data_IF_800470255700
#
_entry.id   IF_800470255700
#
_cell.length_a   1.000
_cell.length_b   1.000
_cell.length_c   1.000
_cell.angle_alpha   90.00
_cell.angle_beta   90.00
_cell.angle_gamma   90.00
#
_symmetry.space_group_name_H-M   'P 1'
#
loop_
_entity.id
_entity.type
_entity.pdbx_description
1 polymer ?
#
# COMPACT_ATOMS: atom_id res chain seq x y z
N UNK A 1 -6.08 1.57 29.08
CA UNK A 1 -7.72 1.81 29.32
C UNK A 1 -8.06 3.07 28.60
N UNK A 2 -8.73 2.96 27.51
CA UNK A 2 -9.11 3.92 26.71
C UNK A 2 -10.94 3.46 27.23
N UNK A 3 -11.72 4.86 27.25
CA UNK A 3 -13.05 5.15 27.60
C UNK A 3 -14.30 4.49 26.50
N UNK A 4 -13.27 3.99 25.61
CA UNK A 4 -13.69 3.51 24.47
C UNK A 4 -13.68 1.58 24.42
N UNK A 5 -12.97 1.31 24.79
CA UNK A 5 -12.51 0.09 25.66
C UNK A 5 -13.59 -0.36 26.71
N UNK A 6 -14.49 0.04 27.26
CA UNK A 6 -15.59 0.47 28.17
C UNK A 6 -16.64 0.24 27.79
N UNK A 7 -17.59 -0.59 28.14
CA UNK A 7 -18.97 -0.35 28.04
C UNK A 7 -19.94 0.60 27.67
N UNK A 8 -19.72 1.58 27.51
CA UNK A 8 -19.97 3.09 27.19
C UNK A 8 -21.44 3.38 26.53
N UNK A 9 -21.85 1.99 26.23
CA UNK A 9 -23.26 1.92 25.86
C UNK A 9 -24.15 1.74 26.68
N UNK A 10 -23.94 1.52 28.11
CA UNK A 10 -24.48 1.43 29.14
C UNK A 10 -25.16 3.08 29.63
N UNK A 11 -24.37 4.16 29.00
CA UNK A 11 -24.82 5.50 29.47
C UNK A 11 -25.71 5.79 28.75
N UNK A 12 -26.35 5.18 27.56
CA UNK A 12 -27.53 5.54 26.94
C UNK A 12 -28.70 4.58 26.92
N UNK A 13 -30.02 4.96 27.47
CA UNK A 13 -31.09 4.62 27.96
C UNK A 13 -31.55 3.54 26.90
N UNK A 14 -30.83 3.93 25.41
CA UNK A 14 -31.04 2.70 24.53
C UNK A 14 -30.27 1.89 23.98
N UNK A 15 -28.89 1.82 24.98
CA UNK A 15 -27.51 0.85 24.36
C UNK A 15 -27.16 1.19 23.28
N UNK A 16 -27.34 2.50 22.28
CA UNK A 16 -26.78 2.60 21.42
C UNK A 16 -26.38 3.68 21.44
N UNK A 17 -25.17 3.71 21.71
CA UNK A 17 -23.73 5.33 21.50
C UNK A 17 -24.26 5.83 20.27
N UNK A 18 -24.96 6.96 20.54
CA UNK A 18 -24.82 8.25 19.57
C UNK A 18 -23.83 8.21 18.20
N UNK A 19 -24.23 8.03 17.26
CA UNK A 19 -23.42 7.79 16.12
C UNK A 19 -22.67 9.24 15.82
N UNK A 20 -23.43 10.41 16.63
CA UNK A 20 -23.14 11.65 16.42
C UNK A 20 -21.95 11.75 17.30
N UNK A 21 -21.81 11.41 18.36
CA UNK A 21 -20.32 11.50 19.59
C UNK A 21 -19.22 10.60 18.90
N UNK A 22 -19.39 9.23 18.23
CA UNK A 22 -18.82 8.45 17.19
C UNK A 22 -18.11 9.27 16.48
N UNK A 23 -18.58 9.63 15.79
CA UNK A 23 -18.15 10.69 14.15
C UNK A 23 -17.02 11.78 15.41
N UNK A 24 -17.99 12.63 15.97
CA UNK A 24 -17.29 13.78 17.11
C UNK A 24 -15.81 13.46 17.22
N UNK A 25 -15.76 12.28 18.00
CA UNK A 25 -14.35 11.74 18.23
C UNK A 25 -13.36 11.23 17.20
N UNK A 26 -14.46 10.36 16.15
CA UNK A 26 -12.76 10.06 14.91
C UNK A 26 -12.94 11.33 14.16
N UNK A 27 -13.74 12.66 14.00
CA UNK A 27 -13.33 14.18 13.15
C UNK A 27 -12.44 14.42 14.57
N UNK A 28 -11.80 14.27 15.56
CA UNK A 28 -11.01 14.76 16.33
C UNK A 28 -9.86 14.12 16.03
N UNK A 29 -9.91 12.68 16.39
CA UNK A 29 -8.85 11.66 15.89
C UNK A 29 -8.13 12.25 14.65
N UNK A 30 -9.03 12.11 13.35
CA UNK A 30 -8.29 12.56 11.92
C UNK A 30 -7.46 13.95 12.28
N UNK A 31 -8.28 15.60 13.01
CA UNK A 31 -7.36 16.47 12.99
C UNK A 31 -6.21 16.39 13.91
N UNK A 32 -6.14 14.92 14.77
CA UNK A 32 -4.62 15.35 14.88
C UNK A 32 -4.17 14.00 14.07
N UNK A 33 -4.47 13.76 13.54
CA UNK A 33 -3.21 13.22 12.64
C UNK A 33 -2.62 14.21 11.40
N UNK A 34 -3.51 15.10 11.14
CA UNK A 34 -3.35 16.20 10.43
C UNK A 34 -2.15 16.95 10.80
N UNK A 35 -1.99 17.17 11.77
CA UNK A 35 -0.79 17.86 12.82
C UNK A 35 0.71 16.85 12.59
N UNK A 36 1.71 16.82 11.69
CA UNK A 36 2.76 16.27 11.66
C UNK A 36 3.77 16.24 13.15
N UNK A 37 3.58 17.05 13.65
CA UNK A 37 4.24 17.00 15.21
C UNK A 37 3.68 16.62 16.18
N UNK A 38 2.45 16.37 16.35
CA UNK A 38 1.11 15.63 16.88
C UNK A 38 1.54 13.72 16.77
N UNK A 39 1.44 13.78 15.45
CA UNK A 39 1.58 11.99 14.80
C UNK A 39 3.35 11.23 15.19
N UNK A 40 4.23 12.40 15.79
CA UNK A 40 5.58 12.01 15.96
C UNK A 40 5.47 11.81 17.49
N UNK A 41 4.83 11.93 18.43
CA UNK A 41 4.31 11.68 19.71
C UNK A 41 4.14 10.40 19.75
N UNK A 42 5.15 9.81 20.82
CA UNK A 42 5.18 8.16 21.12
C UNK A 42 3.62 7.80 21.87
N UNK A 43 3.40 9.02 22.25
CA UNK A 43 2.00 8.73 23.68
C UNK A 43 0.79 9.07 22.70
N UNK A 44 0.88 10.02 21.89
CA UNK A 44 -0.59 10.81 20.91
C UNK A 44 -0.76 10.09 19.90
N UNK A 45 0.16 9.64 19.04
CA UNK A 45 -0.15 8.60 17.51
C UNK A 45 -0.54 7.33 17.94
N UNK A 46 0.07 6.12 19.30
CA UNK A 46 -0.71 5.61 19.71
C UNK A 46 -2.04 5.81 19.82
N UNK A 47 -2.19 6.28 20.70
CA UNK A 47 -3.15 6.62 21.56
C UNK A 47 -4.86 6.74 20.42
N UNK A 48 -4.71 7.60 19.40
CA UNK A 48 -5.06 7.87 18.43
C UNK A 48 -5.49 6.59 17.42
N UNK A 49 -4.36 5.95 17.16
CA UNK A 49 -4.83 4.38 16.29
C UNK A 49 -5.54 3.57 17.23
N UNK A 50 -5.38 3.39 18.39
CA UNK A 50 -6.41 2.78 18.84
C UNK A 50 -7.36 2.89 19.46
N UNK A 51 -7.96 4.82 19.54
CA UNK A 51 -9.41 5.20 19.59
C UNK A 51 -9.81 4.88 18.41
N UNK A 52 -9.57 5.42 16.76
CA UNK A 52 -10.11 5.05 15.67
C UNK A 52 -10.16 3.78 15.51
N UNK A 53 -9.10 2.88 15.81
CA UNK A 53 -9.15 0.96 15.32
C UNK A 53 -10.67 0.45 16.07
N UNK A 54 -11.42 1.33 17.79
CA UNK A 54 -12.16 0.82 18.79
C UNK A 54 -13.57 1.32 17.61
N UNK A 55 -13.57 2.42 17.55
CA UNK A 55 -14.60 3.27 16.40
C UNK A 55 -15.05 2.36 15.02
N UNK A 56 -13.91 2.49 14.50
CA UNK A 56 -14.41 1.40 13.08
C UNK A 56 -14.52 0.63 13.25
N UNK A 57 -14.25 -0.66 14.68
CA UNK A 57 -14.46 -1.87 13.91
C UNK A 57 -16.20 -2.12 15.42
N UNK A 58 -16.08 -1.20 16.04
CA UNK A 58 -17.67 -1.33 16.59
C UNK A 58 -19.02 -0.32 15.98
N UNK A 59 -18.47 0.52 15.21
CA UNK A 59 -19.68 0.57 14.47
C UNK A 59 -19.45 0.92 13.08
N UNK A 60 -19.07 -0.49 12.84
CA UNK A 60 -18.87 -0.63 11.27
C UNK A 60 -18.92 0.65 10.09
N UNK A 61 -17.45 1.64 10.56
CA UNK A 61 -17.52 2.71 9.59
C UNK A 61 -16.37 2.55 8.60
N UNK A 62 -16.03 1.13 8.02
CA UNK A 62 -15.03 0.66 7.53
C UNK A 62 -14.79 1.73 5.77
N UNK A 63 -15.90 1.47 5.53
CA UNK A 63 -16.14 2.94 4.44
C UNK A 63 -15.91 4.24 4.55
N UNK A 64 -16.65 4.57 5.81
CA UNK A 64 -16.32 5.98 5.60
C UNK A 64 -14.83 6.56 6.17
N UNK A 65 -13.88 5.44 7.14
CA UNK A 65 -12.78 5.34 7.56
C UNK A 65 -11.85 5.41 5.59
N UNK A 66 -12.01 4.55 5.00
CA UNK A 66 -11.37 4.57 4.10
C UNK A 66 -11.39 5.71 3.22
N UNK A 67 -12.66 6.41 2.58
CA UNK A 67 -12.80 7.26 2.00
C UNK A 67 -12.04 8.79 2.75
N UNK A 68 -11.99 8.81 4.30
CA UNK A 68 -11.27 9.80 4.96
C UNK A 68 -9.65 9.77 4.74
N UNK A 69 -9.64 8.36 4.81
CA UNK A 69 -7.78 7.99 5.14
C UNK A 69 -7.36 8.47 3.50
N UNK A 70 -7.99 7.99 2.25
CA UNK A 70 -7.61 8.13 0.87
C UNK A 70 -7.87 9.79 0.40
N UNK A 71 -8.48 10.32 0.91
CA UNK A 71 -8.81 12.37 1.30
C UNK A 71 -7.57 12.92 1.79
N UNK A 72 -7.45 12.19 2.50
CA UNK A 72 -6.14 12.59 3.40
C UNK A 72 -4.82 12.55 3.18
N UNK A 73 -4.54 11.25 2.22
CA UNK A 73 -3.35 10.90 1.70
C UNK A 73 -3.09 11.98 0.39
N UNK A 74 -4.13 12.80 0.26
CA UNK A 74 -3.99 13.36 -1.01
C UNK A 74 -3.48 14.81 -0.43
N UNK A 75 -3.72 15.16 0.88
CA UNK A 75 -3.83 16.71 1.06
C UNK A 75 -2.24 16.51 2.51
N UNK A 76 -1.65 15.80 2.64
CA UNK A 76 -0.94 15.83 3.92
C UNK A 76 0.54 14.94 3.37
N UNK A 77 1.19 15.46 3.54
CA UNK A 77 2.34 14.63 2.48
C UNK A 77 3.02 13.48 3.68
N UNK A 78 3.13 14.30 4.85
CA UNK A 78 3.60 13.12 5.63
C UNK A 78 2.64 12.11 6.42
N UNK A 79 1.68 11.73 5.82
CA UNK A 79 1.02 10.63 6.32
C UNK A 79 1.27 9.10 5.67
N UNK A 80 1.36 9.14 4.43
CA UNK A 80 1.70 7.80 3.89
C UNK A 80 2.51 6.29 4.83
N UNK A 81 3.18 6.87 5.39
CA UNK A 81 3.83 5.98 6.35
C UNK A 81 2.84 6.06 7.77
N UNK A 82 2.75 6.71 8.61
CA UNK A 82 1.76 6.38 9.78
C UNK A 82 0.27 6.32 9.31
N UNK A 83 -0.44 6.48 8.23
CA UNK A 83 -1.48 5.52 7.66
C UNK A 83 -1.75 3.98 7.30
N UNK A 84 -0.39 3.86 6.88
CA UNK A 84 -0.01 2.05 6.74
C UNK A 84 0.35 1.94 7.93
N UNK A 85 0.94 2.26 8.86
CA UNK A 85 0.84 1.76 10.23
C UNK A 85 -0.55 1.73 11.16
N UNK A 86 -1.37 2.50 10.76
CA UNK A 86 -2.63 2.63 11.32
C UNK A 86 -3.57 1.25 10.83
N UNK A 87 -3.44 1.22 9.49
CA UNK A 87 -4.07 0.17 9.02
C UNK A 87 -3.78 -0.78 9.73
N UNK A 88 -2.40 -1.25 9.28
CA UNK A 88 -1.73 -2.58 10.16
C UNK A 88 -2.80 -3.04 11.24
N UNK A 89 -2.45 -1.52 12.38
CA UNK A 89 -2.99 -2.58 13.52
C UNK A 89 -4.18 -2.62 13.29
N UNK A 90 -5.25 -1.68 12.72
CA UNK A 90 -6.48 -2.09 12.89
C UNK A 90 -7.25 -3.78 12.02
N UNK A 91 -5.93 -3.76 10.82
CA UNK A 91 -6.22 -5.28 10.55
C UNK A 91 -5.93 -6.15 11.86
N UNK A 92 -4.56 -6.13 12.11
CA UNK A 92 -3.97 -7.12 13.17
C UNK A 92 -5.03 -7.64 14.41
N UNK A 93 -4.80 -6.02 15.17
CA UNK A 93 -6.02 -5.73 16.34
C UNK A 93 -6.89 -5.81 16.48
N UNK A 94 -7.54 -4.73 15.59
CA UNK A 94 -9.19 -4.83 15.89
C UNK A 94 -10.07 -5.78 14.46
N UNK A 95 -9.10 -6.69 14.05
CA UNK A 95 -9.66 -7.45 12.30
C UNK A 95 -10.42 -6.88 12.00
N UNK A 96 -10.37 -5.88 11.62
CA UNK A 96 -10.88 -4.57 10.27
C UNK A 96 -10.11 -5.33 8.91
N UNK A 97 -10.90 -6.03 8.57
CA UNK A 97 -9.39 -6.69 7.38
C UNK A 97 -10.18 -6.15 5.32
N UNK A 98 -11.38 -5.84 5.84
CA UNK A 98 -12.31 -5.42 4.59
C UNK A 98 -11.44 -4.52 4.22
N UNK A 99 -11.11 -3.43 5.42
CA UNK A 99 -10.48 -2.01 5.09
C UNK A 99 -9.42 -1.96 4.10
N UNK A 100 -8.07 -2.96 4.29
CA UNK A 100 -7.37 -3.10 2.93
C UNK A 100 -7.84 -2.59 1.60
N UNK A 101 -9.25 -3.58 1.36
CA UNK A 101 -9.60 -4.20 0.30
C UNK A 101 -10.48 -2.81 -0.38
N UNK A 102 -11.14 -1.75 0.71
CA UNK A 102 -11.89 -0.69 0.53
C UNK A 102 -11.09 0.53 0.22
N UNK A 103 -9.50 0.44 0.93
CA UNK A 103 -9.24 1.50 0.85
C UNK A 103 -8.71 1.29 -0.65
N UNK A 104 -7.86 0.04 -1.29
CA UNK A 104 -7.43 0.36 -2.39
C UNK A 104 -8.71 0.23 -3.53
N UNK A 105 -10.37 -0.28 -3.56
CA UNK A 105 -11.04 0.40 -4.35
C UNK A 105 -11.01 1.77 -4.19
N UNK A 106 -10.94 2.49 -3.06
CA UNK A 106 -11.09 3.92 -3.21
C UNK A 106 -10.02 4.86 -4.41
N UNK A 107 -9.11 4.51 -3.55
CA UNK A 107 -7.63 4.80 -4.68
C UNK A 107 -7.86 4.07 -6.44
N UNK A 108 -8.09 3.27 -6.35
CA UNK A 108 -8.77 2.69 -7.66
C UNK A 108 -9.44 3.75 -8.54
N UNK A 109 -10.59 4.21 -7.78
CA UNK A 109 -12.11 5.18 -8.09
C UNK A 109 -10.82 6.74 -8.33
N UNK A 110 -10.10 6.93 -7.87
CA UNK A 110 -9.22 8.54 -8.00
C UNK A 110 -8.87 8.28 -9.83
N UNK A 111 -9.46 9.35 -10.73
CA UNK A 111 -8.87 9.25 -11.90
C UNK A 111 -7.69 9.22 -12.42
N UNK A 112 -7.28 9.12 -13.12
CA UNK A 112 -5.78 9.06 -13.85
C UNK A 112 -5.14 10.65 -13.55
N UNK A 113 -6.13 11.35 -14.51
CA UNK A 113 -5.87 12.77 -14.60
C UNK A 113 -5.31 13.48 -13.44
N UNK A 114 -5.86 13.05 -12.14
CA UNK A 114 -5.62 13.36 -10.73
C UNK A 114 -3.91 13.30 -10.45
N UNK A 115 -3.66 12.19 -10.88
CA UNK A 115 -2.41 11.56 -10.61
C UNK A 115 -1.11 12.53 -11.57
N UNK A 116 -1.75 12.88 -12.41
CA UNK A 116 -0.67 13.73 -13.43
C UNK A 116 -0.57 15.03 -12.82
N UNK A 117 -1.79 15.77 -12.04
CA UNK A 117 -2.28 17.34 -11.87
C UNK A 117 -1.33 17.46 -10.79
N UNK A 118 -0.62 16.51 -9.63
CA UNK A 118 -0.37 16.78 -8.26
C UNK A 118 0.62 15.31 -8.25
N UNK A 119 1.79 16.10 -8.36
CA UNK A 119 3.24 15.17 -8.06
C UNK A 119 3.39 14.69 -6.61
N UNK A 120 2.96 15.89 -5.74
CA UNK A 120 2.78 15.87 -4.53
C UNK A 120 2.08 14.75 -3.41
N UNK A 121 0.88 14.53 -3.94
CA UNK A 121 -0.31 13.51 -2.94
C UNK A 121 -0.26 12.26 -4.27
N UNK A 122 0.46 12.32 -5.19
CA UNK A 122 0.37 10.79 -6.11
C UNK A 122 2.09 10.16 -5.39
N UNK A 123 3.12 11.02 -5.41
CA UNK A 123 4.31 10.23 -4.09
C UNK A 123 3.43 9.94 -3.21
N UNK A 124 3.12 10.40 -2.12
CA UNK A 124 1.89 10.55 -1.09
C UNK A 124 1.14 9.09 -0.85
N UNK A 125 0.88 9.08 -1.98
CA UNK A 125 -0.04 7.55 -2.05
C UNK A 125 1.11 6.61 -2.50
N UNK A 126 1.85 6.83 -3.34
CA UNK A 126 2.85 5.74 -4.30
C UNK A 126 3.54 5.03 -3.06
N UNK A 127 4.00 6.46 -2.08
CA UNK A 127 4.52 5.87 -0.72
C UNK A 127 3.86 5.10 0.18
N UNK A 128 2.58 5.54 0.39
CA UNK A 128 1.60 4.74 1.34
C UNK A 128 1.00 3.18 0.46
N UNK A 129 1.06 2.75 -0.77
CA UNK A 129 0.78 1.67 -1.28
C UNK A 129 1.91 0.62 -1.12
N UNK A 130 2.84 1.18 -1.22
CA UNK A 130 4.48 0.68 -1.24
C UNK A 130 4.41 0.04 0.04
N UNK A 131 4.39 1.02 1.73
CA UNK A 131 4.15 0.33 2.29
C UNK A 131 2.94 -0.26 2.99
N UNK A 132 2.17 -0.29 2.97
CA UNK A 132 0.92 -1.07 3.13
C UNK A 132 1.30 -2.52 2.39
N UNK A 133 1.48 -2.69 1.13
CA UNK A 133 2.07 -3.71 0.99
C UNK A 133 3.39 -4.82 1.79
N UNK A 134 4.40 -3.85 2.66
CA UNK A 134 5.32 -4.19 2.99
C UNK A 134 4.62 -4.86 4.24
N UNK A 135 4.13 -4.23 5.05
CA UNK A 135 3.27 -4.34 6.54
C UNK A 135 2.06 -5.69 6.26
N UNK A 136 0.98 -5.31 5.26
CA UNK A 136 -0.20 -6.01 5.13
C UNK A 136 0.18 -7.32 3.66
N UNK A 137 1.27 -7.64 3.07
CA UNK A 137 1.59 -8.25 2.43
C UNK A 137 0.57 -9.18 1.11
N UNK A 138 0.29 -10.05 2.18
CA UNK A 138 -1.38 -11.00 2.12
C UNK A 138 -2.65 -10.39 1.37
N UNK A 139 -3.03 -9.36 2.06
CA UNK A 139 -4.09 -8.16 2.03
C UNK A 139 -4.14 -7.78 0.88
N UNK A 140 -3.13 -7.49 0.62
CA UNK A 140 -2.96 -6.21 -0.47
C UNK A 140 -2.80 -7.45 -1.54
N UNK A 141 -2.10 -8.72 -1.78
CA UNK A 141 -2.34 -10.01 -2.73
C UNK A 141 -3.21 -10.12 -3.54
N UNK A 142 -4.43 -10.42 -1.98
CA UNK A 142 -5.57 -10.35 -2.39
C UNK A 142 -6.56 -9.41 -3.07
N UNK A 143 -5.67 -8.44 -3.25
CA UNK A 143 -6.83 -7.35 -4.10
C UNK A 143 -6.12 -6.67 -5.15
N UNK A 144 -4.67 -7.45 -5.36
CA UNK A 144 -3.37 -6.91 -6.23
C UNK A 144 -4.06 -6.19 -7.89
N UNK A 145 -5.28 -6.97 -8.43
CA UNK A 145 -5.89 -6.29 -9.28
C UNK A 145 -6.19 -5.39 -9.74
N UNK A 146 -6.68 -4.55 -8.40
CA UNK A 146 -6.92 -2.71 -8.74
C UNK A 146 -5.48 -2.34 -8.51
N UNK A 147 -4.65 -2.42 -8.52
CA UNK A 147 -3.27 -1.89 -8.77
C UNK A 147 -2.31 -1.88 -9.81
N UNK A 148 -2.71 -3.61 -10.26
CA UNK A 148 -2.40 -3.93 -12.44
C UNK A 148 -2.83 -2.84 -12.80
N UNK A 149 -4.58 -2.40 -12.81
CA UNK A 149 -4.91 -1.79 -13.69
C UNK A 149 -4.10 -0.18 -13.44
N UNK A 150 -3.48 0.11 -12.65
CA UNK A 150 -2.52 1.24 -12.69
C UNK A 150 -1.24 1.21 -13.19
N UNK A 151 -1.13 -0.08 -14.15
CA UNK A 151 0.17 0.21 -14.57
C UNK A 151 0.25 0.23 -16.01
N UNK A 152 -0.89 0.60 -16.72
CA UNK A 152 -0.90 1.06 -18.06
C UNK A 152 -1.54 2.91 -18.01
N UNK A 153 -1.11 3.21 -16.91
CA UNK A 153 -1.61 5.64 -16.84
C UNK A 153 -0.17 5.53 -17.35
N UNK A 154 -0.32 6.73 -17.58
CA UNK A 154 1.09 7.60 -18.04
C UNK A 154 1.98 8.07 -16.65
N UNK A 155 1.54 7.88 -15.84
CA UNK A 155 2.64 8.11 -14.59
C UNK A 155 3.36 7.55 -13.88
N UNK A 156 4.20 7.78 -14.82
CA UNK A 156 5.63 6.87 -14.34
C UNK A 156 5.68 6.59 -12.82
N UNK A 157 5.67 7.36 -11.80
CA UNK A 157 5.74 6.95 -10.18
C UNK A 157 4.83 6.02 -9.88
N UNK A 158 3.16 6.42 -10.17
CA UNK A 158 2.65 5.15 -9.76
C UNK A 158 2.65 3.78 -10.75
N UNK A 159 3.63 3.92 -11.88
CA UNK A 159 3.66 2.46 -12.48
C UNK A 159 5.04 2.18 -11.20
N UNK A 160 6.16 2.81 -11.16
CA UNK A 160 7.27 2.32 -10.18
C UNK A 160 6.65 2.24 -9.06
N UNK A 161 5.63 2.47 -8.49
CA UNK A 161 4.66 2.06 -7.01
C UNK A 161 4.39 0.76 -7.34
N UNK A 162 3.62 0.38 -8.37
CA UNK A 162 2.45 -0.86 -8.05
C UNK A 162 3.93 -1.98 -8.70
N UNK A 163 4.93 -1.80 -9.47
CA UNK A 163 6.00 -2.58 -9.83
C UNK A 163 6.88 -2.98 -8.52
N UNK A 164 7.08 -2.03 -7.34
CA UNK A 164 7.39 -1.91 -5.97
C UNK A 164 7.02 -2.80 -5.32
N UNK A 165 5.32 -2.80 -5.38
CA UNK A 165 4.52 -3.50 -4.68
C UNK A 165 4.42 -4.53 -5.10
N UNK A 166 4.73 -5.11 -6.34
CA UNK A 166 4.84 -6.60 -6.75
C UNK A 166 5.86 -7.17 -6.11
N UNK A 167 7.49 -6.35 -6.58
CA UNK A 167 8.29 -6.84 -5.45
C UNK A 167 8.46 -7.23 -4.40
N UNK A 168 7.41 -6.87 -3.85
CA UNK A 168 7.29 -6.80 -2.14
C UNK A 168 6.47 -8.33 -1.96
N UNK A 169 5.55 -8.39 -2.14
CA UNK A 169 4.35 -9.49 -2.74
C UNK A 169 5.21 -10.62 -2.90
N UNK A 170 6.65 -10.56 -4.23
CA UNK A 170 7.09 -11.79 -4.45
C UNK A 170 8.04 -12.26 -3.78
N UNK A 171 8.61 -11.25 -2.52
CA UNK A 171 10.20 -11.94 -1.91
C UNK A 171 8.96 -12.60 -0.63
N UNK A 172 7.43 -12.20 0.07
CA UNK A 172 7.03 -11.97 1.17
C UNK A 172 5.91 -13.27 0.68
N UNK A 173 5.24 -13.13 0.13
CA UNK A 173 4.30 -14.01 0.06
C UNK A 173 4.94 -15.50 -1.22
N UNK A 174 4.94 -14.87 -2.25
CA UNK A 174 5.37 -16.20 -3.33
C UNK A 174 7.11 -16.59 -3.66
N UNK A 175 7.65 -16.29 -2.49
CA UNK A 175 8.97 -17.59 -2.56
C UNK A 175 9.20 -18.21 -1.93
N UNK A 176 8.27 -18.35 -0.36
CA UNK A 176 8.50 -19.98 0.04
C UNK A 176 8.31 -21.53 -0.53
N UNK A 177 9.25 -21.81 -0.09
CA UNK A 177 8.67 -23.31 -0.28
C UNK A 177 7.76 -23.55 -0.06
N UNK A 178 7.21 -25.04 -0.66
CA UNK A 178 5.67 -25.52 -1.11
C UNK A 178 4.63 -24.66 -1.40
N UNK A 179 4.93 -23.76 -2.55
CA UNK A 179 3.97 -23.02 -2.71
C UNK A 179 3.09 -23.72 -4.05
N UNK A 180 1.63 -23.91 -4.01
CA UNK A 180 0.73 -24.38 -4.58
C UNK A 180 0.77 -24.05 -5.77
N UNK A 181 0.32 -24.18 -6.99
CA UNK A 181 0.31 -23.82 -8.43
C UNK A 181 -0.28 -22.55 -8.63
N UNK A 182 -1.23 -22.05 -8.08
CA UNK A 182 -1.97 -20.86 -8.12
C UNK A 182 -0.92 -19.40 -7.68
N UNK A 183 -0.19 -20.00 -6.37
CA UNK A 183 1.04 -19.05 -6.24
C UNK A 183 1.99 -18.91 -6.92
N UNK A 184 2.25 -20.45 -7.62
CA UNK A 184 3.64 -20.45 -9.07
C UNK A 184 3.07 -19.62 -9.90
N UNK A 185 2.12 -19.67 -10.29
CA UNK A 185 1.59 -19.04 -11.47
C UNK A 185 1.47 -17.44 -11.41
N UNK A 186 1.12 -17.00 -9.93
CA UNK A 186 1.18 -15.97 -9.99
C UNK A 186 2.39 -15.09 -9.97
N UNK A 187 3.17 -15.64 -9.25
CA UNK A 187 4.64 -15.50 -9.09
C UNK A 187 5.94 -15.39 -10.48
N UNK A 188 4.42 -16.28 -11.10
CA UNK A 188 5.57 -16.21 -12.84
C UNK A 188 5.03 -14.91 -13.23
N UNK A 189 3.36 -14.78 -13.23
CA UNK A 189 3.48 -13.66 -14.01
C UNK A 189 3.39 -12.23 -14.08
N UNK A 190 4.04 -12.68 -12.43
CA UNK A 190 4.51 -10.76 -11.96
C UNK A 190 5.78 -10.81 -12.26
N UNK A 191 6.55 -11.64 -12.49
CA UNK A 191 8.12 -11.93 -12.79
C UNK A 191 7.89 -11.68 -14.28
N UNK A 192 6.98 -11.71 -15.20
CA UNK A 192 6.96 -11.59 -16.56
C UNK A 192 6.33 -9.94 -16.82
N UNK A 193 5.50 -9.85 -15.85
CA UNK A 193 5.19 -8.27 -15.64
C UNK A 193 6.54 -7.05 -15.35
N UNK A 194 7.73 -7.62 -14.34
CA UNK A 194 8.57 -7.35 -14.28
C UNK A 194 9.89 -6.75 -15.20
N UNK A 195 9.86 -8.56 -16.06
CA UNK A 195 10.70 -8.14 -16.94
C UNK A 195 9.86 -7.24 -18.20
N UNK A 196 8.80 -7.22 -18.63
CA UNK A 196 8.27 -6.33 -19.75
C UNK A 196 8.82 -4.77 -19.08
N UNK A 197 8.47 -4.40 -18.06
CA UNK A 197 8.72 -2.79 -17.43
C UNK A 197 10.38 -3.04 -17.60
N UNK A 198 11.07 -3.44 -17.37
CA UNK A 198 12.39 -3.48 -17.35
C UNK A 198 12.99 -3.31 -18.91
N UNK A 199 12.47 -4.41 -19.83
CA UNK A 199 12.57 -4.08 -20.90
C UNK A 199 12.36 -3.18 -22.28
N UNK A 200 10.82 -2.98 -22.02
CA UNK A 200 10.02 -2.49 -22.78
C UNK A 200 9.38 -0.92 -22.30
N UNK A 201 8.86 -0.89 -21.16
CA UNK A 201 8.56 0.34 -20.56
C UNK A 201 9.64 1.79 -21.27
N UNK A 202 8.50 2.92 -21.85
CA UNK A 202 9.00 3.97 -22.40
C UNK A 202 9.93 4.78 -21.82
N UNK A 203 10.03 4.98 -20.58
CA UNK A 203 10.23 5.97 -19.28
C UNK A 203 11.85 4.84 -18.48
N UNK A 204 12.60 5.74 -18.79
CA UNK A 204 13.94 4.83 -18.29
C UNK A 204 14.20 4.91 -16.56
N UNK A 205 13.09 5.53 -15.70
CA UNK A 205 12.87 5.31 -14.45
C UNK A 205 12.28 4.36 -14.10
N UNK A 206 11.12 3.32 -14.97
CA UNK A 206 10.69 2.17 -15.13
C UNK A 206 11.20 1.41 -14.88
N UNK A 207 12.24 1.37 -16.22
CA UNK A 207 13.16 0.70 -16.43
C UNK A 207 14.02 0.22 -15.36
N UNK A 208 14.48 1.29 -15.01
CA UNK A 208 15.56 1.46 -13.53
C UNK A 208 15.22 0.59 -12.37
N UNK A 209 14.09 1.00 -12.19
CA UNK A 209 13.05 0.80 -10.85
C UNK A 209 12.55 -0.89 -11.12
N UNK A 210 12.60 -1.42 -12.42
CA UNK A 210 12.40 -3.07 -12.53
C UNK A 210 13.68 -4.04 -12.36
N UNK A 211 14.42 -2.73 -12.45
CA UNK A 211 15.87 -3.78 -13.03
C UNK A 211 16.82 -3.65 -10.94
N UNK A 212 16.21 -3.00 -10.13
CA UNK A 212 16.33 -2.95 -9.15
C UNK A 212 15.90 -3.85 -8.21
N UNK A 213 14.23 -4.17 -8.85
CA UNK A 213 13.47 -4.95 -8.58
C UNK A 213 14.33 -6.15 -8.45
N UNK A 214 14.33 -6.32 -9.79
CA UNK A 214 15.39 -7.79 -9.89
C UNK A 214 16.63 -8.33 -8.90
N UNK A 215 17.60 -7.66 -9.16
CA UNK A 215 18.40 -7.26 -8.61
C UNK A 215 18.36 -7.72 -6.97
N UNK A 216 16.82 -6.91 -6.35
CA UNK A 216 16.48 -7.14 -4.66
C UNK A 216 16.69 -8.49 -4.78
N UNK A 217 15.75 -9.22 -5.66
CA UNK A 217 15.25 -10.71 -5.76
C UNK A 217 16.36 -11.50 -5.81
N UNK A 218 17.11 -11.09 -6.97
CA UNK A 218 18.49 -12.18 -6.76
C UNK A 218 19.56 -11.92 -5.35
N UNK A 219 19.30 -10.88 -4.82
CA UNK A 219 20.06 -10.61 -3.63
C UNK A 219 19.82 -11.41 -2.37
N UNK A 220 18.38 -11.39 -2.59
CA UNK A 220 17.52 -12.10 -1.11
C UNK A 220 17.29 -13.51 -1.55
N UNK A 221 17.65 -14.28 -2.91
CA UNK A 221 17.63 -15.33 -2.98
C UNK A 221 16.36 -16.26 -3.43
N UNK A 222 15.40 -15.05 -3.64
CA UNK A 222 14.13 -15.07 -3.84
C UNK A 222 13.78 -15.53 -5.63
N UNK A 223 14.71 -15.58 -6.57
CA UNK A 223 14.59 -15.68 -7.97
C UNK A 223 14.28 -17.24 -7.84
N UNK A 224 13.75 -17.74 -8.62
CA UNK A 224 13.52 -19.22 -9.14
C UNK A 224 14.58 -19.64 -10.44
N UNK A 225 15.33 -20.54 -10.29
CA UNK A 225 16.37 -20.71 -11.13
C UNK A 225 16.24 -20.76 -12.74
N UNK A 226 14.85 -21.53 -12.88
CA UNK A 226 14.05 -21.25 -14.95
C UNK A 226 14.53 -19.76 -15.03
N UNK A 227 14.26 -18.81 -14.36
CA UNK A 227 14.32 -17.29 -14.38
C UNK A 227 15.98 -16.73 -14.62
N UNK A 228 17.05 -17.41 -14.21
CA UNK A 228 18.16 -16.77 -14.17
C UNK A 228 18.45 -16.70 -15.58
N UNK A 229 18.39 -17.50 -16.66
CA UNK A 229 18.87 -17.72 -18.17
C UNK A 229 17.93 -16.45 -18.64
N UNK A 230 17.19 -16.33 -18.59
CA UNK A 230 16.27 -15.07 -19.11
C UNK A 230 16.59 -13.72 -18.56
N UNK A 231 16.81 -13.16 -17.35
CA UNK A 231 17.25 -12.81 -16.66
C UNK A 231 18.50 -12.27 -16.96
N UNK A 232 19.20 -13.40 -17.42
CA UNK A 232 20.92 -12.72 -17.62
C UNK A 232 20.89 -12.01 -19.42
N UNK A 233 19.78 -12.89 -20.05
CA UNK A 233 19.96 -12.07 -21.47
C UNK A 233 19.37 -10.56 -21.64
N UNK A 234 18.33 -10.54 -20.42
CA UNK A 234 17.45 -9.28 -20.60
C UNK A 234 19.07 -8.04 -19.77
N UNK A 235 19.80 -8.28 -19.23
CA UNK A 235 20.69 -7.59 -18.63
C UNK A 235 21.68 -7.24 -19.81
N UNK A 236 21.70 -7.96 -19.89
CA UNK A 236 23.34 -8.08 -21.32
C UNK A 236 22.52 -7.06 -22.56
N UNK A 237 21.18 -7.17 -22.74
CA UNK A 237 20.84 -6.18 -23.80
C UNK A 237 20.65 -4.67 -22.94
N UNK A 238 19.97 -4.48 -21.54
CA UNK A 238 20.22 -3.65 -20.78
C UNK A 238 21.53 -2.59 -21.14
N UNK A 239 22.56 -3.42 -20.97
CA UNK A 239 23.61 -2.53 -21.15
C UNK A 239 23.78 -1.63 -22.36
N UNK A 240 23.18 -2.00 -23.21
CA UNK A 240 22.85 -0.98 -24.86
C UNK A 240 21.70 -0.32 -24.40
N UNK A 241 21.44 -0.32 -23.44
CA UNK A 241 19.78 0.97 -22.89
C UNK A 241 20.54 2.42 -23.07
N UNK A 242 19.67 2.99 -23.80
CA UNK A 242 20.11 4.12 -24.25
C UNK A 242 19.87 5.56 -22.74
N UNK A 243 19.80 5.16 -21.46
CA UNK A 243 19.54 5.66 -20.55
C UNK A 243 20.96 4.75 -20.05
N UNK A 244 21.29 6.01 -19.23
CA UNK A 244 22.51 5.94 -18.28
C UNK A 244 21.83 5.41 -16.99
N UNK A 245 20.81 5.77 -16.76
CA UNK A 245 20.31 5.12 -15.88
C UNK A 245 19.98 3.76 -15.49
N UNK A 246 19.13 3.31 -16.43
CA UNK A 246 19.54 1.94 -16.91
C UNK A 246 20.89 0.97 -16.79
N UNK A 247 21.98 1.65 -17.47
CA UNK A 247 22.58 0.91 -17.85
C UNK A 247 23.78 0.79 -16.22
N UNK A 248 23.49 1.31 -15.28
CA UNK A 248 23.95 1.74 -14.05
C UNK A 248 23.53 1.28 -12.76
N UNK A 249 22.57 0.04 -12.89
CA UNK A 249 21.94 -0.97 -12.09
C UNK A 249 22.61 -1.93 -12.24
#
# INVERSE_FOLDING_TARGET
MNIFDLDIHRLWNTQLVEDELTCLVANICYKVLEDPVLIKSKLVKPAVFHLLGCIIRKHNQSLGASLKLVQMLQHFEHLALPVAEAVQLWVVTYKCKSLVSEILRELDHIPEKEFMRDGASTKTICSFILELARLLPDAVLINISLLLTRMDEESYLMRNSVLSVIGEIIMQCLSKEGLDNQAKQARDQFLDILYDHANLDVNAFVRSRALHIWLNLVSQEHLPVKRCSELAELCVRLLLDKSNLVRKV
#
